data_IF_535394046020
#
_entry.id   IF_535394046020
#
_cell.length_a   1.000
_cell.length_b   1.000
_cell.length_c   1.000
_cell.angle_alpha   90.00
_cell.angle_beta   90.00
_cell.angle_gamma   90.00
#
_symmetry.space_group_name_H-M   'P 1'
#
loop_
_entity.id
_entity.type
_entity.pdbx_description
1 polymer ?
#
# COMPACT_ATOMS: atom_id res chain seq x y z
N UNK A 1 -4.67 -13.16 -32.44
CA UNK A 1 -3.54 -13.91 -31.07
C UNK A 1 -3.51 -12.65 -29.82
N UNK A 2 -4.45 -12.57 -29.16
CA UNK A 2 -4.66 -11.65 -27.80
C UNK A 2 -3.72 -10.88 -27.41
N UNK A 3 -4.32 -9.46 -27.57
CA UNK A 3 -3.48 -8.37 -26.21
C UNK A 3 -2.86 -8.99 -25.27
N UNK A 4 -1.88 -9.31 -24.89
CA UNK A 4 -1.82 -9.41 -23.29
C UNK A 4 -1.85 -8.12 -22.64
N UNK A 5 -3.14 -8.13 -21.86
CA UNK A 5 -2.85 -6.60 -21.18
C UNK A 5 -2.07 -6.89 -20.17
N UNK A 6 -1.41 -5.65 -20.23
CA UNK A 6 -0.05 -5.39 -18.98
C UNK A 6 -1.40 -5.71 -17.50
N UNK A 7 -1.13 -6.17 -16.49
CA UNK A 7 -1.17 -6.21 -15.25
C UNK A 7 -1.45 -5.15 -14.82
N UNK A 8 -0.59 -3.75 -14.60
CA UNK A 8 -1.11 -2.33 -14.32
C UNK A 8 -2.32 -1.85 -14.88
N UNK A 9 -2.52 -2.34 -16.47
CA UNK A 9 -3.91 -1.82 -16.92
C UNK A 9 -4.86 -2.31 -16.81
N UNK A 10 -4.86 -3.75 -16.30
CA UNK A 10 -5.77 -4.20 -15.13
C UNK A 10 -6.51 -3.71 -13.99
N UNK A 11 -5.11 -3.51 -13.49
CA UNK A 11 -4.98 -2.94 -11.88
C UNK A 11 -5.56 -1.74 -12.08
N UNK A 12 -5.02 -0.67 -12.91
CA UNK A 12 -5.58 0.55 -13.33
C UNK A 12 -6.91 0.74 -13.43
N UNK A 13 -7.43 -0.06 -14.26
CA UNK A 13 -8.79 -0.03 -14.50
C UNK A 13 -9.85 -0.44 -13.26
N UNK A 14 -9.18 -1.21 -12.64
CA UNK A 14 -10.01 -2.04 -11.46
C UNK A 14 -9.99 -0.56 -10.00
N UNK A 15 -8.99 -0.24 -10.18
CA UNK A 15 -8.66 1.12 -9.27
C UNK A 15 -9.37 1.95 -9.31
N UNK A 16 -9.63 2.15 -10.60
CA UNK A 16 -10.33 3.85 -10.98
C UNK A 16 -11.94 2.69 -11.32
N UNK A 17 -12.54 2.11 -10.43
CA UNK A 17 -13.80 1.89 -10.55
C UNK A 17 -14.80 2.81 -9.48
N UNK A 18 -15.86 3.20 -9.39
CA UNK A 18 -16.76 3.66 -8.86
C UNK A 18 -17.04 2.66 -8.02
N UNK A 19 -16.86 2.17 -6.63
CA UNK A 19 -17.66 1.01 -6.37
C UNK A 19 -17.82 1.66 -4.78
N UNK A 20 -19.33 1.29 -4.61
CA UNK A 20 -19.69 1.05 -2.63
C UNK A 20 -18.53 0.59 -2.14
N UNK A 21 -18.30 0.79 -0.93
CA UNK A 21 -17.25 0.46 0.35
C UNK A 21 -17.48 -0.86 0.69
N UNK A 22 -18.95 -1.74 0.66
CA UNK A 22 -19.00 -3.00 0.37
C UNK A 22 -18.70 -3.75 -0.76
N UNK A 23 -19.36 -2.94 -2.01
CA UNK A 23 -19.15 -4.03 -2.95
C UNK A 23 -17.19 -3.95 -3.36
N UNK A 24 -16.55 -2.90 -2.88
CA UNK A 24 -14.90 -2.91 -3.02
C UNK A 24 -14.55 -3.97 -1.67
N UNK A 25 -14.88 -4.35 -0.37
CA UNK A 25 -14.49 -4.97 0.41
C UNK A 25 -15.04 -6.43 0.45
N UNK A 26 -16.13 -7.08 -0.45
CA UNK A 26 -16.79 -7.81 -0.60
C UNK A 26 -16.21 -8.89 -1.34
N UNK A 27 -16.29 -8.27 -3.45
CA UNK A 27 -16.48 -8.68 -4.65
C UNK A 27 -14.67 -8.36 -4.89
N UNK A 28 -14.03 -6.83 -4.52
CA UNK A 28 -13.19 -6.28 -5.95
C UNK A 28 -12.00 -6.17 -4.70
N UNK A 29 -11.90 -6.35 -3.68
CA UNK A 29 -10.32 -6.28 -3.07
C UNK A 29 -10.01 -7.71 -3.82
N UNK A 30 -10.60 -8.43 -3.30
CA UNK A 30 -9.76 -10.11 -3.86
C UNK A 30 -8.94 -9.94 -5.17
N UNK A 31 -9.72 -9.64 -6.03
CA UNK A 31 -9.44 -9.60 -7.37
C UNK A 31 -8.19 -8.72 -7.78
N UNK A 32 -7.98 -7.56 -7.25
CA UNK A 32 -7.22 -6.40 -7.24
C UNK A 32 -6.16 -6.64 -6.52
N UNK A 33 -6.15 -7.36 -5.35
CA UNK A 33 -5.03 -8.11 -4.65
C UNK A 33 -4.29 -9.40 -5.50
N UNK A 34 -4.98 -9.98 -6.57
CA UNK A 34 -4.20 -11.15 -7.21
C UNK A 34 -3.56 -10.37 -8.17
N UNK A 35 -4.28 -8.97 -8.71
CA UNK A 35 -3.20 -8.14 -9.74
C UNK A 35 -2.07 -8.04 -9.47
N UNK A 36 -2.18 -7.15 -8.11
CA UNK A 36 -0.79 -7.17 -7.58
C UNK A 36 0.00 -7.40 -7.43
N UNK A 37 -0.20 -8.78 -6.73
CA UNK A 37 0.40 -9.81 -6.25
C UNK A 37 1.42 -10.33 -7.58
N UNK A 38 0.79 -10.19 -9.04
CA UNK A 38 1.17 -10.95 -10.43
C UNK A 38 1.45 -9.59 -10.78
N UNK A 39 2.01 -8.60 -10.57
CA UNK A 39 3.01 -7.39 -10.97
C UNK A 39 4.19 -7.55 -11.61
N UNK A 40 4.47 -7.76 -12.95
CA UNK A 40 5.68 -8.04 -12.86
C UNK A 40 6.71 -6.35 -12.98
N UNK A 41 8.03 -6.30 -12.74
CA UNK A 41 8.89 -5.64 -13.00
C UNK A 41 8.54 -4.14 -13.58
N UNK A 42 8.02 -4.40 -14.83
CA UNK A 42 7.59 -3.35 -15.35
C UNK A 42 6.18 -2.85 -15.17
N UNK A 43 5.20 -3.72 -14.55
CA UNK A 43 4.15 -3.22 -13.99
C UNK A 43 4.40 -2.21 -12.90
N UNK A 44 4.94 -2.97 -12.11
CA UNK A 44 5.71 -1.87 -10.75
C UNK A 44 5.99 -0.65 -11.08
N UNK A 45 6.59 -0.57 -12.28
CA UNK A 45 7.39 0.43 -12.55
C UNK A 45 6.35 1.73 -13.68
N UNK A 46 5.44 0.80 -13.69
CA UNK A 46 4.38 2.40 -14.97
C UNK A 46 3.57 2.47 -12.97
N UNK A 47 3.03 1.40 -12.12
CA UNK A 47 2.19 1.91 -11.08
C UNK A 47 3.10 3.22 -10.39
N UNK A 48 4.53 3.05 -10.12
CA UNK A 48 5.18 4.12 -9.36
C UNK A 48 5.26 5.36 -9.91
N UNK A 49 5.29 5.51 -11.27
CA UNK A 49 5.02 6.76 -12.31
C UNK A 49 3.49 7.47 -11.97
N UNK A 50 2.44 6.73 -11.70
CA UNK A 50 1.29 7.41 -11.70
C UNK A 50 0.94 7.62 -10.48
N UNK A 51 0.76 7.14 -9.40
CA UNK A 51 -0.19 6.73 -8.55
C UNK A 51 -0.40 7.84 -7.85
N UNK A 52 0.53 9.18 -7.78
CA UNK A 52 0.72 10.44 -7.19
C UNK A 52 -0.49 11.21 -8.07
N UNK A 53 -0.57 11.07 -9.31
CA UNK A 53 -1.33 11.44 -9.93
C UNK A 53 -3.07 10.81 -10.18
N UNK A 54 -3.33 10.11 -9.28
CA UNK A 54 -4.41 9.72 -9.09
C UNK A 54 -5.54 10.55 -7.90
N UNK A 55 -6.37 10.16 -8.15
CA UNK A 55 -7.43 10.51 -7.01
C UNK A 55 -7.27 9.91 -5.60
N UNK A 56 -7.85 10.25 -5.12
CA UNK A 56 -7.88 9.79 -3.28
C UNK A 56 -8.38 8.42 -3.02
N UNK A 57 -9.76 8.22 -4.32
CA UNK A 57 -10.62 6.65 -3.99
C UNK A 57 -9.13 5.35 -4.72
N UNK A 58 -8.69 5.71 -5.65
CA UNK A 58 -7.40 5.23 -6.30
C UNK A 58 -6.13 4.61 -5.52
N UNK A 59 -5.76 6.18 -4.87
CA UNK A 59 -4.71 5.40 -3.77
C UNK A 59 -5.35 4.91 -2.45
N UNK A 60 -6.10 5.14 -2.22
CA UNK A 60 -6.87 4.57 -1.04
C UNK A 60 -7.17 2.89 -0.85
N UNK A 61 -7.53 2.82 -2.36
CA UNK A 61 -7.53 1.11 -3.19
C UNK A 61 -6.43 0.74 -3.17
N UNK A 62 -5.35 1.03 -4.09
CA UNK A 62 -4.01 0.85 -3.88
C UNK A 62 -3.56 0.82 -2.86
N UNK A 63 -3.61 1.58 -1.56
CA UNK A 63 -2.82 1.37 -0.11
C UNK A 63 -3.34 -0.13 0.16
N UNK A 64 -4.89 -0.40 0.14
CA UNK A 64 -5.41 -1.17 0.62
C UNK A 64 -4.88 -2.56 0.31
N UNK A 65 -4.21 -2.85 -1.29
CA UNK A 65 -3.75 -3.76 -1.60
C UNK A 65 -2.29 -4.39 -1.51
N UNK A 66 -1.75 -3.31 -1.50
CA UNK A 66 0.06 -3.50 -1.96
C UNK A 66 0.62 -4.22 -0.76
N UNK A 67 0.26 -4.82 0.63
CA UNK A 67 0.61 -5.98 1.40
C UNK A 67 0.78 -7.02 0.79
N UNK A 68 0.07 -7.76 -0.53
CA UNK A 68 -0.30 -8.74 -1.14
C UNK A 68 0.96 -9.26 -2.45
N UNK A 69 1.64 -7.99 -2.23
CA UNK A 69 2.54 -7.21 -3.81
C UNK A 69 3.84 -7.61 -3.37
N UNK A 70 4.59 -7.13 -4.21
CA UNK A 70 6.32 -7.17 -4.29
C UNK A 70 6.83 -5.91 -2.63
N UNK A 71 7.08 -6.58 -1.57
CA UNK A 71 7.40 -6.27 -0.08
C UNK A 71 8.36 -5.17 -0.34
N UNK A 72 9.21 -5.31 -1.52
CA UNK A 72 10.45 -4.69 -1.85
C UNK A 72 10.23 -3.48 -2.38
N UNK A 73 8.72 -3.60 -3.03
CA UNK A 73 8.27 -1.90 -4.08
C UNK A 73 7.39 -2.00 -3.03
N UNK A 74 6.27 -2.25 -2.32
CA UNK A 74 4.90 -2.09 -1.44
C UNK A 74 5.55 -1.46 -0.19
N UNK A 75 6.53 -1.98 0.54
CA UNK A 75 6.76 -1.07 1.94
C UNK A 75 7.16 0.71 1.58
N UNK A 76 8.25 0.46 0.21
CA UNK A 76 8.79 2.18 0.40
C UNK A 76 7.21 2.73 -0.63
N UNK A 77 6.57 2.26 -1.20
CA UNK A 77 4.89 2.88 -1.60
C UNK A 77 4.20 3.12 -0.70
N UNK A 78 3.91 2.65 0.50
CA UNK A 78 3.28 2.63 1.76
C UNK A 78 4.03 3.37 2.44
N UNK A 79 5.14 3.70 2.65
CA UNK A 79 5.76 4.88 3.84
C UNK A 79 5.25 6.09 2.45
N UNK A 80 5.49 6.41 1.39
CA UNK A 80 4.77 7.61 0.62
C UNK A 80 3.79 8.19 1.04
N UNK A 81 2.63 6.80 0.69
CA UNK A 81 0.99 7.03 1.05
C UNK A 81 0.97 7.53 2.34
N UNK A 82 1.71 7.01 3.80
CA UNK A 82 1.71 8.26 4.70
C UNK A 82 2.06 9.15 4.38
N UNK A 83 2.71 9.92 3.66
CA UNK A 83 2.49 11.24 3.50
C UNK A 83 1.49 12.31 2.79
N UNK A 84 0.27 10.97 2.57
CA UNK A 84 -0.98 11.36 1.27
C UNK A 84 -1.45 12.90 2.41
N UNK A 85 -2.18 13.79 2.11
CA UNK A 85 -2.87 14.63 3.05
C UNK A 85 -4.65 13.76 2.39
N UNK A 86 -4.24 13.29 2.75
CA UNK A 86 -5.86 12.46 3.26
C UNK A 86 -5.78 11.01 4.37
N UNK A 87 -6.45 11.67 5.17
CA UNK A 87 -7.03 10.36 6.26
C UNK A 87 -7.13 8.69 6.27
N UNK A 88 -8.27 8.84 4.90
CA UNK A 88 -8.36 7.53 4.88
C UNK A 88 -7.24 6.59 4.56
N UNK A 89 -6.30 7.28 3.26
CA UNK A 89 -5.21 6.46 2.41
C UNK A 89 -4.14 6.72 3.39
N UNK A 90 -3.89 7.00 4.68
CA UNK A 90 -3.01 7.46 5.39
C UNK A 90 -3.45 5.91 6.75
N UNK A 91 -5.24 5.86 6.93
CA UNK A 91 -5.31 4.50 7.52
C UNK A 91 -5.06 3.40 6.81
N UNK A 92 -5.51 3.08 5.51
CA UNK A 92 -5.61 2.33 4.47
C UNK A 92 -3.58 1.72 4.54
N UNK A 93 -3.25 2.43 4.46
CA UNK A 93 -1.82 2.64 4.16
C UNK A 93 -1.00 2.11 5.49
N UNK A 94 -1.25 3.01 6.48
CA UNK A 94 -0.84 1.90 8.13
C UNK A 94 -1.29 0.90 8.13
N UNK A 95 -2.64 0.30 7.78
CA UNK A 95 -3.26 -1.04 7.89
C UNK A 95 -2.41 -2.10 7.13
N UNK A 96 -2.70 -2.07 5.93
CA UNK A 96 -1.41 -2.59 4.90
C UNK A 96 -0.16 -2.79 5.76
N UNK A 97 0.85 -1.96 6.31
CA UNK A 97 1.86 -2.03 7.28
C UNK A 97 2.04 -2.89 8.10
N UNK A 98 1.09 -2.75 8.92
CA UNK A 98 0.41 -3.63 10.44
C UNK A 98 0.36 -5.52 9.69
N UNK A 99 -0.37 -5.85 8.48
CA UNK A 99 -0.24 -7.19 7.48
C UNK A 99 0.70 -7.69 7.50
N UNK A 100 1.85 -7.11 7.03
CA UNK A 100 3.09 -7.91 6.61
C UNK A 100 3.24 -8.17 7.81
N UNK A 101 3.52 -9.79 7.17
CA UNK A 101 4.16 -10.43 7.88
C UNK A 101 5.46 -10.59 7.70
N UNK A 102 6.31 -10.31 9.21
CA UNK A 102 8.03 -10.69 8.82
C UNK A 102 8.46 -11.51 9.20
N UNK A 103 7.65 -12.87 8.57
CA UNK A 103 7.89 -14.17 8.91
C UNK A 103 8.99 -14.89 7.95
N UNK A 104 9.92 -14.15 6.98
CA UNK A 104 11.22 -14.66 6.12
C UNK A 104 12.35 -13.85 6.31
N UNK A 105 12.18 -12.69 6.79
CA UNK A 105 13.42 -12.03 7.25
C UNK A 105 12.81 -10.95 7.79
N UNK A 106 13.56 -10.16 9.24
CA UNK A 106 13.62 -9.16 9.23
C UNK A 106 13.32 -7.93 8.39
N UNK A 107 12.71 -7.13 8.12
CA UNK A 107 12.44 -6.32 7.18
C UNK A 107 13.35 -5.14 7.75
N UNK A 108 14.03 -4.81 7.02
CA UNK A 108 15.23 -3.70 7.54
C UNK A 108 15.17 -2.24 6.63
N UNK A 109 14.76 -1.94 7.94
CA UNK A 109 14.61 -0.36 7.74
C UNK A 109 15.97 0.42 8.30
N UNK A 110 16.04 1.65 7.89
CA UNK A 110 17.45 2.93 7.93
C UNK A 110 16.77 3.36 9.57
N UNK A 111 17.52 4.07 10.04
CA UNK A 111 17.35 4.93 11.37
C UNK A 111 16.20 5.90 11.05
N UNK A 112 16.96 6.50 9.52
CA UNK A 112 16.01 7.97 9.16
C UNK A 112 14.46 7.41 8.88
N UNK A 113 14.14 6.18 8.42
CA UNK A 113 12.86 5.42 8.22
C UNK A 113 12.09 5.38 9.31
N UNK A 114 12.90 5.09 10.57
CA UNK A 114 11.97 4.64 11.68
C UNK A 114 11.59 6.04 12.50
N UNK A 115 12.74 7.06 12.70
CA UNK A 115 12.21 8.43 13.25
C UNK A 115 11.02 8.90 12.40
N UNK A 116 10.90 9.23 10.92
CA UNK A 116 10.12 9.22 10.14
C UNK A 116 8.86 8.74 10.59
N UNK A 117 8.68 7.07 10.54
CA UNK A 117 7.77 6.51 11.10
C UNK A 117 6.58 7.02 12.42
N UNK A 118 8.13 6.78 13.46
CA UNK A 118 7.94 7.62 14.76
C UNK A 118 7.11 8.64 14.84
N UNK A 119 7.13 10.04 14.18
CA UNK A 119 6.85 10.93 13.80
C UNK A 119 5.76 10.87 13.46
N UNK A 120 5.52 10.15 12.65
CA UNK A 120 3.98 9.93 11.88
C UNK A 120 3.08 9.42 12.77
N UNK A 121 3.48 8.83 13.30
CA UNK A 121 2.78 7.81 14.48
C UNK A 121 2.59 8.64 16.13
N UNK A 122 2.72 9.72 16.29
CA UNK A 122 2.91 11.03 17.26
C UNK A 122 2.00 12.17 16.55
N UNK A 123 2.42 12.23 15.08
CA UNK A 123 1.04 13.50 14.67
C UNK A 123 -0.17 13.30 13.98
N UNK A 124 -0.45 11.86 13.55
CA UNK A 124 -1.36 11.35 13.13
C UNK A 124 -2.66 11.99 13.86
N UNK A 125 -3.86 12.37 13.11
CA UNK A 125 -5.14 12.17 13.92
C UNK A 125 -5.61 10.85 14.14
N UNK A 126 -5.65 10.02 13.93
CA UNK A 126 -6.40 8.45 13.55
C UNK A 126 -5.56 7.38 14.45
N UNK A 127 -6.06 7.46 15.97
CA UNK A 127 -5.32 6.47 16.51
C UNK A 127 -5.13 5.26 15.72
N UNK A 128 -5.89 4.58 14.87
CA UNK A 128 -5.84 3.44 14.11
C UNK A 128 -4.45 3.64 13.44
N UNK A 129 -4.05 4.42 12.90
CA UNK A 129 -2.73 4.77 11.84
C UNK A 129 -1.81 4.54 13.53
N UNK A 130 -2.12 5.37 14.28
CA UNK A 130 -0.50 5.15 14.82
C UNK A 130 0.01 3.86 15.66
N UNK A 131 -1.07 3.26 16.42
CA UNK A 131 -1.53 1.45 16.38
C UNK A 131 -0.49 0.79 15.29
N UNK A 132 -1.10 0.83 14.02
CA UNK A 132 -0.98 -0.20 13.11
C UNK A 132 0.78 0.26 13.04
N UNK A 133 1.04 1.74 13.02
CA UNK A 133 2.69 1.68 12.49
C UNK A 133 3.63 1.21 13.42
N UNK A 134 3.19 1.31 15.03
CA UNK A 134 3.85 1.69 16.31
C UNK A 134 3.96 -0.34 16.14
N UNK A 135 3.07 -1.34 15.80
CA UNK A 135 2.97 -2.25 15.11
C UNK A 135 3.97 -2.84 14.24
N UNK A 136 3.88 -2.30 13.07
CA UNK A 136 5.07 -2.25 12.06
C UNK A 136 6.53 -2.54 12.92
N UNK A 137 6.62 -0.91 13.54
CA UNK A 137 7.87 -0.99 13.97
C UNK A 137 8.58 -1.78 14.73
N UNK A 138 7.71 -2.57 15.60
CA UNK A 138 7.90 -3.69 16.49
C UNK A 138 8.43 -4.85 16.11
N UNK A 139 8.67 -4.86 14.44
CA UNK A 139 8.32 -6.26 13.80
C UNK A 139 9.58 -6.15 12.30
N UNK A 140 10.16 -4.95 12.67
CA UNK A 140 11.66 -4.17 11.58
C UNK A 140 12.57 -4.30 12.33
N UNK A 141 13.85 -4.77 11.79
CA UNK A 141 14.97 -4.40 12.35
C UNK A 141 15.62 -3.37 11.89
N UNK A 142 16.51 -2.41 13.03
CA UNK A 142 16.75 -1.22 12.07
C UNK A 142 18.32 -1.29 12.00
N UNK A 143 18.92 -1.29 10.59
CA UNK A 143 20.19 -1.12 10.65
C UNK A 143 21.07 0.23 10.06
#
# INVERSE_FOLDING_TARGET
MGISMNKFSELNECLSGDYSVDYWSDDVIGYASELIHNCTATDWDNLEKVWKSKNVQWQNYLAQILAWGNLDRAVPLLLELLSVDNEEVVVSAADSLREIRVNIRPITITREIENYLSRIALQTKSDLSAQSINIFLEKVRVV
#
